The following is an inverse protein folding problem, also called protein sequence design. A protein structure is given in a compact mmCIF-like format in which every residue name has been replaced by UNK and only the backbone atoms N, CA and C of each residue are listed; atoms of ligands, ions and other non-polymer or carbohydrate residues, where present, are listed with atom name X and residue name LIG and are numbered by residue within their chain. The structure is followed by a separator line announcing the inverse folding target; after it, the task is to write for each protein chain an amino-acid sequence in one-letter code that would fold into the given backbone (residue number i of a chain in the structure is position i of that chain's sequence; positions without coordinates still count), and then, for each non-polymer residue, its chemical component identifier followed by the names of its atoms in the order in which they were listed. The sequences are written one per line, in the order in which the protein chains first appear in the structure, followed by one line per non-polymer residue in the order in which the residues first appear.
data_IF_984866411501
#
_entry.id   IF_984866411501
#
_cell.length_a   1.000
_cell.length_b   1.000
_cell.length_c   1.000
_cell.angle_alpha   90.00
_cell.angle_beta   90.00
_cell.angle_gamma   90.00
#
_symmetry.space_group_name_H-M   'P 1'
#
loop_
_entity.id
_entity.type
_entity.pdbx_description
1 polymer ?
#
# COMPACT_ATOMS: atom_id res chain seq x y z
N UNK A 1 -2.64 5.40 -17.51
CA UNK A 1 -2.24 3.64 -17.02
C UNK A 1 -3.23 3.15 -15.67
N UNK A 2 -4.15 2.58 -15.99
CA UNK A 2 -4.89 2.24 -14.44
C UNK A 2 -4.84 0.42 -14.22
N UNK A 3 -5.24 -0.39 -13.39
CA UNK A 3 -5.69 -1.24 -12.73
C UNK A 3 -6.52 -1.44 -12.15
N UNK A 4 -7.44 -2.51 -12.14
CA UNK A 4 -8.44 -2.61 -11.64
C UNK A 4 -8.40 -3.82 -10.14
N UNK A 5 -9.22 -3.09 -9.06
CA UNK A 5 -9.41 -4.13 -8.00
C UNK A 5 -10.93 -4.46 -7.63
N UNK A 6 -10.54 -5.82 -7.52
CA UNK A 6 -11.32 -7.10 -7.58
C UNK A 6 -12.05 -7.28 -6.67
N UNK A 7 -12.87 -7.61 -5.98
CA UNK A 7 -13.20 -8.54 -4.43
C UNK A 7 -14.68 -8.72 -4.68
N UNK A 8 -15.46 -9.95 -3.28
CA UNK A 8 -16.30 -10.15 -3.16
C UNK A 8 -16.84 -10.08 -1.84
N UNK A 9 -17.88 -10.70 -1.28
CA UNK A 9 -18.32 -10.15 0.39
C UNK A 9 -17.47 -10.85 1.34
N UNK A 10 -17.25 -11.54 0.73
CA UNK A 10 -16.30 -12.86 2.08
C UNK A 10 -15.01 -12.33 2.14
N UNK A 11 -14.24 -10.79 1.42
CA UNK A 11 -13.06 -10.24 2.04
C UNK A 11 -12.83 -10.28 3.03
N UNK A 12 -13.92 -9.48 3.96
CA UNK A 12 -14.52 -9.47 6.01
C UNK A 12 -13.38 -10.66 6.49
N UNK A 13 -13.94 -12.28 6.10
CA UNK A 13 -13.15 -13.54 6.07
C UNK A 13 -11.64 -13.54 6.32
N UNK A 14 -11.49 -13.41 4.85
CA UNK A 14 -9.96 -13.52 4.09
C UNK A 14 -9.00 -12.51 5.17
N UNK A 15 -9.72 -11.13 5.42
CA UNK A 15 -8.54 -9.73 6.38
C UNK A 15 -8.41 -10.99 7.14
N UNK A 16 -9.20 -11.78 8.18
CA UNK A 16 -8.96 -11.95 9.36
C UNK A 16 -8.05 -13.11 9.34
N UNK A 17 -8.23 -13.65 8.57
CA UNK A 17 -7.49 -15.21 8.28
C UNK A 17 -5.65 -14.59 8.19
N UNK A 18 -5.74 -13.08 6.90
CA UNK A 18 -4.72 -13.12 6.99
C UNK A 18 -3.60 -12.36 8.39
N UNK A 19 -4.08 -12.14 9.07
CA UNK A 19 -3.68 -11.62 10.14
C UNK A 19 -2.79 -10.71 9.60
N UNK A 20 -1.41 -11.21 10.61
CA UNK A 20 -0.10 -10.63 10.75
C UNK A 20 0.78 -10.58 9.26
N UNK A 21 -0.21 -11.41 8.19
CA UNK A 21 0.54 -11.17 6.68
C UNK A 21 -0.87 -9.95 5.70
N UNK A 22 -1.44 -9.64 6.63
CA UNK A 22 -2.55 -8.89 6.26
C UNK A 22 -1.97 -7.29 5.77
N UNK A 23 -2.61 -6.03 5.63
CA UNK A 23 -2.06 -4.93 5.48
C UNK A 23 -1.86 -4.84 6.85
N UNK A 24 -1.07 -3.90 7.26
CA UNK A 24 -0.55 -3.31 8.80
C UNK A 24 -1.28 -2.21 9.22
N UNK A 25 -2.01 -1.73 8.10
CA UNK A 25 -3.33 -0.60 8.91
C UNK A 25 -4.80 -1.11 9.04
N UNK A 26 -5.16 -2.41 9.10
CA UNK A 26 -6.02 -3.39 9.58
C UNK A 26 -5.48 -4.53 10.76
N UNK A 27 -4.58 -4.39 10.41
CA UNK A 27 -4.18 -5.51 11.53
C UNK A 27 -3.18 -4.93 12.39
N UNK A 28 -2.79 -5.15 13.89
CA UNK A 28 -1.57 -5.25 14.73
C UNK A 28 -0.66 -6.07 14.24
N UNK A 29 0.50 -5.14 13.62
CA UNK A 29 1.65 -5.98 13.44
C UNK A 29 3.15 -4.99 13.63
N UNK A 30 3.95 -5.54 14.45
CA UNK A 30 3.91 -7.28 14.64
C UNK A 30 3.80 -7.41 16.29
N UNK A 31 3.49 -6.27 17.23
CA UNK A 31 3.14 -6.33 18.39
C UNK A 31 2.12 -6.19 19.27
N UNK A 32 0.86 -6.44 18.40
CA UNK A 32 -0.59 -6.56 18.38
C UNK A 32 -1.28 -5.28 18.66
N UNK A 33 -0.23 -4.10 18.19
CA UNK A 33 -1.04 -3.19 18.29
C UNK A 33 -2.34 -2.95 17.77
N UNK A 34 -3.31 -1.43 18.45
CA UNK A 34 -4.56 -1.68 17.48
C UNK A 34 -4.07 -1.33 15.73
N UNK A 35 -4.78 -1.73 15.37
CA UNK A 35 -4.82 -1.18 13.72
C UNK A 35 -5.07 0.17 13.60
N UNK A 36 -4.86 0.91 12.77
CA UNK A 36 -5.06 2.47 12.01
C UNK A 36 -6.45 2.37 11.89
N UNK A 37 -6.69 1.43 11.26
CA UNK A 37 -8.41 1.40 10.23
C UNK A 37 -8.61 -0.09 10.96
N UNK A 38 -9.95 -0.10 11.55
CA UNK A 38 -9.94 -1.84 12.01
C UNK A 38 -11.33 -2.12 10.88
N UNK A 39 -11.28 -3.24 10.18
CA UNK A 39 -11.93 -3.33 8.81
C UNK A 39 -13.80 -3.34 8.96
N UNK A 40 -14.29 -3.43 10.43
CA UNK A 40 -14.85 -3.51 10.57
C UNK A 40 -15.67 -1.26 9.89
N UNK A 41 -14.69 -0.75 10.13
CA UNK A 41 -15.00 0.67 9.89
C UNK A 41 -14.86 0.71 8.61
N UNK A 42 -14.12 0.00 7.92
CA UNK A 42 -14.40 -0.10 6.12
C UNK A 42 -15.46 -0.78 5.33
N UNK A 43 -15.99 -2.02 6.24
CA UNK A 43 -17.35 -2.08 6.10
C UNK A 43 -18.25 -1.75 6.10
N UNK A 44 -18.75 -0.93 7.44
CA UNK A 44 -19.62 -0.80 8.00
C UNK A 44 -19.92 0.69 7.65
N UNK A 45 -18.87 1.81 7.33
CA UNK A 45 -18.50 2.95 7.02
C UNK A 45 -17.97 3.80 5.85
N UNK A 46 -17.00 3.11 5.37
CA UNK A 46 -16.21 3.28 4.00
C UNK A 46 -16.28 2.99 3.09
N UNK A 47 -16.81 1.46 2.91
CA UNK A 47 -16.96 1.19 1.79
C UNK A 47 -18.60 1.33 0.86
N UNK A 48 -19.65 0.94 1.88
CA UNK A 48 -20.40 1.62 1.51
C UNK A 48 -20.49 3.23 0.89
N UNK A 49 -19.72 4.53 1.81
CA UNK A 49 -19.49 5.51 1.23
C UNK A 49 -18.74 5.50 -0.26
N UNK A 50 -18.20 4.15 -0.29
CA UNK A 50 -17.08 4.36 -2.10
C UNK A 50 -18.01 3.83 -2.91
N UNK A 51 -19.70 3.13 -2.25
CA UNK A 51 -19.78 2.62 -3.75
C UNK A 51 -20.92 3.83 -3.87
N UNK A 52 -21.63 4.46 -2.61
CA UNK A 52 -22.88 5.58 -3.23
C UNK A 52 -22.47 6.60 -3.76
N UNK A 53 -21.00 6.93 -3.39
CA UNK A 53 -20.19 8.10 -4.58
C UNK A 53 -19.51 7.54 -5.67
N UNK A 54 -19.94 5.89 -6.04
CA UNK A 54 -19.67 5.54 -7.51
C UNK A 54 -18.01 5.33 -7.69
N UNK A 55 -17.00 5.29 -6.83
CA UNK A 55 -15.69 5.67 -6.62
C UNK A 55 -15.83 3.79 -6.52
N UNK A 56 -16.25 2.63 -5.64
CA UNK A 56 -16.46 1.10 -5.80
C UNK A 56 -17.54 0.95 -6.48
N UNK A 57 -17.92 0.14 -7.55
CA UNK A 57 -19.20 -0.89 -8.12
C UNK A 57 -19.51 -1.97 -6.98
N UNK A 58 -20.56 -2.42 -7.20
CA UNK A 58 -21.41 -3.10 -6.36
C UNK A 58 -22.72 -4.29 -7.32
N UNK A 59 -22.25 -5.13 -7.65
CA UNK A 59 -22.88 -5.75 -8.48
C UNK A 59 -23.38 -7.35 -8.28
N UNK A 60 -24.32 -7.86 -8.25
CA UNK A 60 -24.77 -9.12 -8.29
C UNK A 60 -24.07 -10.41 -9.08
N UNK A 61 -23.40 -10.03 -9.96
CA UNK A 61 -22.67 -11.12 -10.96
C UNK A 61 -21.21 -10.08 -11.29
N UNK A 62 -20.57 -10.75 -11.93
CA UNK A 62 -19.33 -10.58 -12.35
C UNK A 62 -19.25 -10.08 -13.53
N UNK A 63 -20.18 -10.31 -14.81
CA UNK A 63 -20.35 -9.76 -15.92
C UNK A 63 -21.25 -8.15 -15.68
N UNK A 64 -21.93 -7.95 -15.13
CA UNK A 64 -22.47 -6.72 -14.58
C UNK A 64 -21.43 -5.56 -13.46
N UNK A 65 -20.35 -6.48 -13.23
CA UNK A 65 -19.08 -5.71 -12.79
C UNK A 65 -18.34 -5.34 -13.49
N UNK A 66 -18.53 -6.49 -14.75
CA UNK A 66 -17.17 -6.00 -16.01
C UNK A 66 -17.97 -4.58 -16.78
N UNK A 67 -19.39 -4.87 -16.88
CA UNK A 67 -20.24 -3.77 -17.43
C UNK A 67 -19.61 -2.23 -16.88
N UNK A 68 -19.89 -2.27 -15.87
CA UNK A 68 -19.87 -0.75 -14.64
C UNK A 68 -18.13 -0.55 -14.87
N UNK A 69 -17.41 -1.22 -14.58
CA UNK A 69 -15.88 -1.18 -15.41
C UNK A 69 -15.53 -0.41 -16.42
N UNK A 70 -15.81 -1.05 -17.48
CA UNK A 70 -15.79 -0.78 -18.96
C UNK A 70 -14.55 -2.01 -19.31
N UNK A 71 -15.07 -3.03 -19.00
CA UNK A 71 -13.99 -4.06 -19.00
C UNK A 71 -14.96 -5.21 -20.29
N UNK A 72 -14.62 -6.18 -20.78
CA UNK A 72 -14.93 -7.32 -21.57
C UNK A 72 -15.30 -8.23 -20.62
N UNK A 73 -16.52 -8.88 -20.54
CA UNK A 73 -17.25 -9.34 -19.91
C UNK A 73 -16.79 -10.79 -19.43
N UNK A 74 -16.38 -11.53 -20.78
CA UNK A 74 -15.86 -12.74 -20.82
C UNK A 74 -14.47 -12.87 -19.90
N UNK A 75 -13.86 -11.54 -20.83
CA UNK A 75 -12.21 -11.61 -20.16
C UNK A 75 -12.36 -11.61 -18.77
N UNK A 76 -13.39 -10.48 -17.99
CA UNK A 76 -13.21 -10.93 -16.70
C UNK A 76 -13.57 -12.11 -16.00
N UNK A 77 -14.41 -12.57 -16.21
CA UNK A 77 -15.03 -13.60 -15.73
C UNK A 77 -13.94 -14.58 -16.09
N UNK A 78 -13.10 -15.37 -17.10
CA UNK A 78 -12.55 -15.76 -17.46
C UNK A 78 -10.80 -15.71 -16.19
N UNK A 79 -11.04 -14.52 -15.97
CA UNK A 79 -9.87 -14.39 -15.00
C UNK A 79 -10.05 -14.35 -13.67
N UNK A 80 -11.75 -13.92 -13.17
CA UNK A 80 -11.96 -14.62 -12.29
C UNK A 80 -11.59 -16.20 -12.03
N UNK A 81 -12.50 -16.85 -12.74
CA UNK A 81 -12.33 -18.21 -12.63
C UNK A 81 -11.29 -18.42 -12.94
N UNK A 82 -10.30 -18.52 -13.50
CA UNK A 82 -8.33 -18.79 -13.10
C UNK A 82 -7.97 -18.27 -12.26
N UNK A 83 -8.50 -16.81 -11.50
CA UNK A 83 -7.81 -17.35 -10.25
C UNK A 83 -8.58 -17.68 -9.08
N UNK A 84 -9.44 -18.16 -8.86
CA UNK A 84 -10.83 -19.02 -8.26
C UNK A 84 -9.74 -20.76 -8.39
N UNK A 85 -9.10 -20.70 -9.51
CA UNK A 85 -8.44 -22.19 -9.66
C UNK A 85 -7.70 -22.41 -8.76
N UNK A 86 -6.26 -20.96 -9.30
CA UNK A 86 -5.06 -21.05 -8.64
C UNK A 86 -5.71 -21.00 -7.35
N UNK A 87 -6.75 -20.52 -6.32
CA UNK A 87 -6.63 -20.69 -4.99
C UNK A 87 -7.19 -21.53 -4.55
N UNK A 88 -8.05 -22.77 -5.58
CA UNK A 88 -7.97 -24.02 -4.91
C UNK A 88 -7.03 -24.83 -4.93
N UNK A 89 -6.02 -24.75 -5.78
CA UNK A 89 -4.96 -24.97 -6.10
C UNK A 89 -3.89 -25.21 -4.82
N UNK A 90 -3.65 -24.03 -4.10
CA UNK A 90 -3.05 -23.22 -3.19
C UNK A 90 -1.75 -22.30 -3.78
N UNK A 91 -1.51 -22.46 -4.93
CA UNK A 91 -0.08 -22.20 -5.69
C UNK A 91 -0.65 -21.12 -6.77
N UNK A 92 -0.23 -19.36 -7.14
CA UNK A 92 -0.36 -19.13 -7.84
C UNK A 92 1.09 -19.24 -8.89
N UNK A 93 0.69 -19.78 -9.96
CA UNK A 93 1.30 -20.47 -11.25
C UNK A 93 1.40 -19.37 -11.67
N UNK A 94 0.56 -18.21 -12.12
CA UNK A 94 0.69 -16.74 -13.07
C UNK A 94 1.27 -15.59 -12.55
N UNK A 95 1.35 -15.77 -11.68
CA UNK A 95 2.36 -14.02 -10.55
C UNK A 95 2.87 -14.94 -9.39
N UNK A 96 2.91 -15.67 -9.09
CA UNK A 96 3.48 -16.00 -7.95
C UNK A 96 3.33 -15.47 -6.44
N UNK A 97 2.29 -15.13 -6.35
CA UNK A 97 1.07 -14.58 -4.90
C UNK A 97 1.12 -16.18 -4.00
N UNK A 98 1.93 -15.25 -2.89
CA UNK A 98 2.25 -16.42 -1.74
C UNK A 98 0.46 -17.29 -1.41
N UNK A 99 0.24 -18.52 -1.17
CA UNK A 99 -0.74 -18.87 -0.82
C UNK A 99 -1.61 -18.60 0.01
N UNK A 100 -1.16 -18.11 1.20
CA UNK A 100 -1.33 -17.59 2.40
C UNK A 100 -2.42 -15.57 2.19
N UNK A 101 -2.04 -15.60 0.74
CA UNK A 101 -2.26 -14.15 0.44
C UNK A 101 -3.40 -14.27 -0.65
N UNK A 102 -3.89 -15.65 -1.06
CA UNK A 102 -4.97 -15.60 -1.72
C UNK A 102 -6.31 -15.65 -1.27
N UNK A 103 -7.10 -15.19 -1.74
CA UNK A 103 -8.59 -15.24 -1.33
C UNK A 103 -9.37 -15.82 -2.73
N UNK A 104 -10.14 -16.60 -2.86
CA UNK A 104 -11.27 -16.72 -3.41
C UNK A 104 -12.09 -15.73 -4.19
N UNK A 105 -12.81 -15.67 -4.91
CA UNK A 105 -13.82 -14.34 -5.57
C UNK A 105 -15.16 -15.30 -5.94
N UNK A 106 -15.97 -15.36 -5.29
CA UNK A 106 -17.11 -16.16 -5.35
C UNK A 106 -18.40 -16.13 -4.94
N UNK A 107 -18.05 -15.24 -3.76
CA UNK A 107 -19.70 -14.64 -2.82
C UNK A 107 -19.85 -13.38 -3.58
N UNK A 108 -21.27 -13.42 -3.94
CA UNK A 108 -22.47 -11.96 -4.28
C UNK A 108 -22.40 -11.03 -3.11
N UNK A 109 -22.73 -10.06 -2.80
CA UNK A 109 -22.18 -9.03 -3.84
C UNK A 109 -20.35 -9.21 -4.13
N UNK A 110 -20.50 -8.64 -5.67
CA UNK A 110 -18.58 -8.29 -6.24
C UNK A 110 -18.72 -7.01 -5.80
N UNK A 111 -17.41 -6.63 -5.63
CA UNK A 111 -16.89 -5.03 -5.90
C UNK A 111 -15.70 -5.05 -6.91
N UNK A 112 -15.72 -3.79 -7.22
CA UNK A 112 -14.73 -3.67 -8.24
C UNK A 112 -14.48 -1.82 -8.03
N UNK A 113 -13.19 -1.41 -8.39
CA UNK A 113 -12.69 -0.31 -8.59
C UNK A 113 -11.43 -0.12 -9.58
N UNK A 114 -11.95 1.18 -10.15
CA UNK A 114 -10.56 1.25 -11.17
C UNK A 114 -9.65 2.20 -10.46
N UNK A 115 -8.54 1.93 -10.08
CA UNK A 115 -7.13 2.61 -9.68
C UNK A 115 -6.60 3.60 -10.41
N UNK A 116 -5.19 4.44 -9.98
CA UNK A 116 -4.63 4.70 -10.94
C UNK A 116 -3.41 4.93 -9.99
N UNK A 117 -2.77 4.84 -10.30
CA UNK A 117 -1.25 4.93 -9.56
C UNK A 117 -1.20 6.52 -9.31
N UNK A 118 -0.61 7.29 -8.35
CA UNK A 118 -0.06 8.01 -7.84
C UNK A 118 1.31 8.30 -6.41
N UNK A 119 2.14 8.90 -6.69
CA UNK A 119 3.24 9.19 -6.19
C UNK A 119 2.77 9.57 -4.81
N UNK A 120 3.04 8.33 -3.51
CA UNK A 120 2.64 8.58 -2.07
C UNK A 120 3.78 9.21 -1.48
N UNK A 121 5.09 8.40 -1.42
CA UNK A 121 6.48 8.73 -1.79
C UNK A 121 7.65 8.74 -2.01
N UNK A 122 8.85 9.13 -2.25
CA UNK A 122 10.10 9.15 -2.75
C UNK A 122 10.74 7.85 -1.81
N UNK A 123 11.15 6.71 -2.70
CA UNK A 123 11.93 6.01 -1.87
C UNK A 123 13.25 5.97 -1.61
N UNK A 124 14.16 7.01 -2.84
CA UNK A 124 15.25 7.75 -3.28
C UNK A 124 15.30 9.09 -2.76
N UNK A 125 16.09 9.85 -2.86
CA UNK A 125 16.57 11.03 -2.91
C UNK A 125 17.95 11.07 -2.86
N UNK A 126 18.04 12.83 -2.23
CA UNK A 126 19.25 13.40 -2.53
C UNK A 126 20.48 12.65 -1.31
N UNK A 127 21.51 11.92 -1.41
CA UNK A 127 22.48 11.48 -1.09
C UNK A 127 22.69 12.60 0.26
N UNK A 128 22.97 11.71 1.65
CA UNK A 128 23.41 12.67 3.02
C UNK A 128 24.19 11.79 3.79
N UNK A 129 25.20 12.93 4.47
CA UNK A 129 26.14 12.57 5.13
C UNK A 129 25.63 12.06 6.57
N UNK A 130 26.20 12.12 7.96
CA UNK A 130 25.55 11.52 9.22
C UNK A 130 25.42 12.96 9.92
N UNK A 131 25.16 13.61 8.92
CA UNK A 131 25.34 14.70 9.74
C UNK A 131 24.46 15.40 8.75
N UNK A 132 23.80 15.39 8.20
CA UNK A 132 21.95 15.09 7.03
C UNK A 132 22.82 16.41 6.26
N UNK A 133 23.79 16.38 5.90
CA UNK A 133 24.56 17.33 4.84
C UNK A 133 24.10 16.65 3.65
N UNK A 134 23.49 17.55 2.30
CA UNK A 134 23.83 16.76 0.84
C UNK A 134 25.08 16.57 0.32
N UNK A 135 25.72 15.90 -0.34
CA UNK A 135 27.23 15.08 -0.76
C UNK A 135 26.78 15.49 -2.12
N UNK A 136 27.69 15.48 -2.66
CA UNK A 136 28.06 15.56 -3.81
C UNK A 136 28.29 14.42 -4.80
N UNK A 137 28.64 14.11 -5.86
CA UNK A 137 29.52 13.32 -6.49
C UNK A 137 30.83 12.50 -6.04
N UNK A 138 31.38 13.16 -5.21
CA UNK A 138 33.14 12.68 -4.62
C UNK A 138 32.30 12.03 -3.33
N UNK A 139 31.14 11.95 -2.62
CA UNK A 139 30.36 12.58 -1.64
C UNK A 139 31.00 12.97 -0.24
N UNK A 140 31.43 14.56 -0.89
CA UNK A 140 31.94 15.41 -0.21
C UNK A 140 30.51 16.55 0.43
N UNK A 141 30.56 16.47 1.47
CA UNK A 141 29.64 17.35 1.98
C UNK A 141 29.15 18.73 1.71
N UNK A 142 28.10 18.86 0.99
CA UNK A 142 28.30 20.62 0.52
C UNK A 142 27.84 21.21 1.68
N UNK A 143 28.88 22.07 2.17
CA UNK A 143 28.51 23.87 3.08
C UNK A 143 26.97 24.14 3.27
N UNK A 144 26.82 23.91 3.94
CA UNK A 144 25.22 24.94 4.45
C UNK A 144 24.03 24.25 3.40
N UNK A 145 24.11 23.11 3.41
CA UNK A 145 22.88 22.50 2.77
C UNK A 145 22.98 21.02 3.30
N UNK A 146 21.32 21.21 4.40
CA UNK A 146 20.80 20.22 4.70
C UNK A 146 19.91 19.82 3.73
N UNK A 147 19.65 18.30 4.06
CA UNK A 147 18.65 17.32 3.29
C UNK A 147 17.89 16.35 4.23
N UNK A 148 16.81 16.54 4.66
CA UNK A 148 15.92 16.00 5.13
C UNK A 148 14.63 15.09 5.17
N UNK A 149 13.82 14.24 6.12
CA UNK A 149 12.74 13.65 5.78
C UNK A 149 12.80 12.88 4.27
N UNK A 150 11.40 12.78 3.55
CA UNK A 150 11.05 12.46 2.19
C UNK A 150 12.42 12.59 0.97
N UNK A 151 12.83 13.97 1.21
CA UNK A 151 14.05 14.48 -0.10
C UNK A 151 14.92 13.23 0.13
N UNK A 152 15.57 13.35 1.46
CA UNK A 152 16.79 12.33 1.75
C UNK A 152 17.14 10.87 1.26
N UNK A 153 17.86 10.56 0.39
CA UNK A 153 17.81 9.29 0.15
C UNK A 153 18.01 8.59 0.85
N UNK A 154 18.58 7.10 0.63
CA UNK A 154 19.42 6.19 1.11
C UNK A 154 18.82 5.40 2.53
N UNK A 155 17.39 6.06 2.92
CA UNK A 155 16.86 5.38 4.14
C UNK A 155 15.97 4.07 3.50
N UNK A 156 15.59 4.30 2.83
CA UNK A 156 14.54 2.92 2.07
C UNK A 156 15.39 2.21 0.81
N UNK A 157 15.62 1.35 1.19
CA UNK A 157 16.69 0.30 0.32
C UNK A 157 15.64 -0.43 -0.91
N UNK A 158 15.52 0.22 -1.63
CA UNK A 158 14.51 -0.48 -2.97
C UNK A 158 13.16 -1.03 -2.18
N UNK A 159 12.74 -0.93 -1.08
CA UNK A 159 11.68 -1.27 -0.87
C UNK A 159 10.70 -0.15 0.19
N UNK A 160 9.54 0.00 0.20
CA UNK A 160 9.14 0.63 1.64
C UNK A 160 8.67 0.16 2.57
N UNK A 161 8.48 0.06 3.88
CA UNK A 161 9.28 -0.69 5.22
C UNK A 161 7.23 -1.10 5.88
N UNK A 162 6.78 -1.52 5.37
CA UNK A 162 5.04 -1.44 6.01
C UNK A 162 4.98 -1.71 6.84
N UNK A 163 5.86 -2.70 7.59
CA UNK A 163 6.19 -3.49 8.99
C UNK A 163 6.52 -2.88 10.01
N UNK A 164 6.87 -1.76 9.39
CA UNK A 164 7.52 -0.33 10.03
C UNK A 164 6.74 1.01 10.17
N UNK A 165 5.48 0.85 10.61
CA UNK A 165 4.61 1.88 10.27
C UNK A 165 4.82 3.22 11.22
N UNK A 166 5.03 4.31 10.48
CA UNK A 166 5.44 5.24 11.69
C UNK A 166 7.06 5.95 11.03
N UNK A 167 7.57 5.58 10.14
CA UNK A 167 9.38 4.92 10.43
C UNK A 167 9.51 6.26 9.48
N UNK A 168 8.86 6.45 8.17
CA UNK A 168 9.03 7.53 7.33
C UNK A 168 8.77 8.80 8.42
N UNK A 169 7.70 9.32 8.90
CA UNK A 169 7.34 10.10 9.85
C UNK A 169 8.31 10.65 11.24
N UNK A 170 8.88 9.45 11.64
CA UNK A 170 9.64 9.41 12.51
C UNK A 170 11.20 9.63 12.19
N UNK A 171 11.54 9.19 11.06
CA UNK A 171 12.67 9.93 10.03
C UNK A 171 12.73 11.20 9.59
N UNK A 172 11.89 11.87 9.42
CA UNK A 172 11.48 13.06 8.94
C UNK A 172 12.07 14.17 10.65
N UNK A 173 11.07 13.91 11.59
CA UNK A 173 10.90 14.34 12.97
C UNK A 173 12.62 14.26 13.69
N UNK A 174 13.57 13.62 13.61
CA UNK A 174 14.56 12.87 13.71
C UNK A 174 15.65 13.69 13.30
N UNK A 175 15.79 13.78 12.09
CA UNK A 175 16.60 14.20 11.05
C UNK A 175 16.56 15.58 11.11
N UNK A 176 15.09 15.79 11.02
CA UNK A 176 14.65 17.61 11.17
C UNK A 176 15.18 18.34 12.48
N UNK A 177 14.97 17.58 13.49
CA UNK A 177 15.90 17.75 14.26
C UNK A 177 17.35 18.11 14.68
N UNK A 178 17.93 17.32 14.06
CA UNK A 178 19.17 16.80 14.00
C UNK A 178 20.16 18.14 13.43
N UNK A 179 19.25 18.41 11.81
CA UNK A 179 19.86 19.27 11.14
C UNK A 179 19.99 20.46 11.53
N UNK A 180 18.49 21.19 12.22
CA UNK A 180 18.26 22.28 12.78
C UNK A 180 19.32 22.24 13.91
N UNK A 181 19.21 21.48 14.70
CA UNK A 181 20.71 21.70 15.70
C UNK A 181 22.08 21.29 15.35
N UNK A 182 22.36 21.01 14.28
CA UNK A 182 23.48 21.68 13.44
C UNK A 182 23.52 22.31 13.02
N UNK A 183 23.01 23.43 12.39
CA UNK A 183 22.75 24.00 11.84
C UNK A 183 22.49 25.76 12.62
N UNK A 184 22.15 25.05 14.00
CA UNK A 184 22.43 26.53 14.64
C UNK A 184 23.46 26.81 15.40
N UNK A 185 24.71 25.70 15.85
CA UNK A 185 25.62 25.08 16.35
C UNK A 185 26.95 25.27 15.97
N UNK A 186 27.05 24.78 14.51
CA UNK A 186 28.11 24.73 13.52
C UNK A 186 28.50 26.31 13.06
N UNK A 187 27.09 26.85 12.91
CA UNK A 187 27.22 28.23 12.07
C UNK A 187 27.44 28.08 10.75
N UNK A 188 26.66 28.84 9.82
CA UNK A 188 26.59 28.69 8.58
C UNK A 188 28.09 29.60 8.05
#
# INVERSE_FOLDING_TARGET
HCHYTIFDSDWTTYIQEFKTHGCSRMFPFPNNADPNIPYQAVESGMLPGLVENGFVFKCDTIAELAEKLGLPADTLEATVERYNELYDKGVDEDFGKEAHRMSAIRTAPFYGAKNTGYILCTMDGIQIDLNMNAVDTNNDPIPGLYVVGNDSGGYFSGTYPNLSTGAACGRTVTFGRRAGRIAATEGI
#
